data_IF_448147960355
#
_entry.id   IF_448147960355
#
_cell.length_a   1.000
_cell.length_b   1.000
_cell.length_c   1.000
_cell.angle_alpha   90.00
_cell.angle_beta   90.00
_cell.angle_gamma   90.00
#
_symmetry.space_group_name_H-M   'P 1'
#
loop_
_entity.id
_entity.type
_entity.pdbx_description
1 polymer ?
#
# COMPACT_ATOMS: atom_id res chain seq x y z
N UNK A 1 -5.12 7.36 43.13
CA UNK A 1 -4.84 8.56 42.39
C UNK A 1 -3.86 8.02 40.63
N UNK A 2 -4.02 6.30 40.94
CA UNK A 2 -4.02 5.64 39.68
C UNK A 2 -5.00 6.06 38.51
N UNK A 3 -6.15 5.69 38.98
CA UNK A 3 -7.45 5.72 38.20
C UNK A 3 -7.51 7.09 37.27
N UNK A 4 -7.29 8.07 37.60
CA UNK A 4 -7.29 9.73 36.90
C UNK A 4 -6.39 9.48 36.28
N UNK A 5 -5.20 8.85 36.10
CA UNK A 5 -4.19 9.05 35.48
C UNK A 5 -4.27 7.94 34.15
N UNK A 6 -4.92 7.01 34.26
CA UNK A 6 -5.46 6.07 32.87
C UNK A 6 -6.63 6.74 32.43
N UNK A 7 -7.66 7.43 32.88
CA UNK A 7 -8.71 7.97 32.12
C UNK A 7 -8.44 9.34 31.00
N UNK A 8 -7.33 9.98 31.36
CA UNK A 8 -7.47 11.19 31.04
C UNK A 8 -6.76 10.72 29.17
N UNK A 9 -5.55 9.80 29.38
CA UNK A 9 -5.18 9.06 27.77
C UNK A 9 -6.05 8.18 27.20
N UNK A 10 -7.02 7.88 28.02
CA UNK A 10 -8.20 6.87 27.10
C UNK A 10 -8.96 8.29 26.81
N UNK A 11 -9.35 9.24 27.49
CA UNK A 11 -10.18 10.35 26.51
C UNK A 11 -9.96 10.69 25.84
N UNK A 12 -8.37 10.96 25.47
CA UNK A 12 -7.41 11.95 24.72
C UNK A 12 -7.38 10.90 23.17
N UNK A 13 -7.50 9.45 22.78
CA UNK A 13 -7.30 8.72 22.54
C UNK A 13 -9.11 8.82 22.04
N UNK A 14 -10.05 8.55 22.54
CA UNK A 14 -11.56 8.71 21.93
C UNK A 14 -11.41 9.61 21.01
N UNK A 15 -11.13 11.04 21.88
CA UNK A 15 -11.12 12.43 21.07
C UNK A 15 -10.30 11.88 20.01
N UNK A 16 -9.28 11.37 19.14
CA UNK A 16 -8.16 11.35 17.88
C UNK A 16 -9.31 10.75 17.21
N UNK A 17 -10.13 9.47 17.98
CA UNK A 17 -10.33 8.19 16.70
C UNK A 17 -11.75 9.27 16.45
N UNK A 18 -12.51 9.93 17.19
CA UNK A 18 -13.65 10.54 16.52
C UNK A 18 -13.46 11.38 15.34
N UNK A 19 -11.82 12.38 15.49
CA UNK A 19 -11.86 13.04 14.87
C UNK A 19 -11.29 12.27 13.57
N UNK A 20 -10.88 11.49 13.52
CA UNK A 20 -10.80 10.89 12.55
C UNK A 20 -11.62 10.45 11.31
N UNK A 21 -12.26 9.85 12.51
CA UNK A 21 -13.90 9.45 11.54
C UNK A 21 -14.68 10.37 11.09
N UNK A 22 -14.59 11.89 11.53
CA UNK A 22 -14.61 13.01 11.44
C UNK A 22 -14.19 13.45 9.97
N UNK A 23 -12.77 13.42 10.01
CA UNK A 23 -12.44 13.83 8.85
C UNK A 23 -12.28 12.67 7.68
N UNK A 24 -12.80 11.64 8.04
CA UNK A 24 -13.00 10.47 6.85
C UNK A 24 -14.37 10.41 6.33
N UNK A 25 -15.53 10.91 6.77
CA UNK A 25 -16.60 11.85 6.58
C UNK A 25 -16.24 12.53 4.93
N UNK A 26 -15.37 13.86 5.73
CA UNK A 26 -15.11 14.72 5.12
C UNK A 26 -14.25 14.51 3.76
N UNK A 27 -13.92 13.48 3.54
CA UNK A 27 -12.82 12.36 2.25
C UNK A 27 -11.79 13.47 2.45
N UNK A 28 -11.17 13.66 3.85
CA UNK A 28 -9.50 13.92 4.23
C UNK A 28 -8.71 12.94 4.81
N UNK A 29 -8.28 11.93 3.73
CA UNK A 29 -7.74 11.17 4.55
C UNK A 29 -6.40 11.23 5.04
N UNK A 30 -5.67 12.46 4.57
CA UNK A 30 -4.40 12.55 5.47
C UNK A 30 -4.73 12.85 6.85
N UNK A 31 -5.64 13.69 7.28
CA UNK A 31 -6.04 14.49 8.93
C UNK A 31 -6.87 12.94 9.64
N UNK A 32 -7.59 12.46 8.55
CA UNK A 32 -7.80 10.85 8.94
C UNK A 32 -6.91 9.81 9.80
N UNK A 33 -6.17 10.00 8.90
CA UNK A 33 -5.14 9.07 9.42
C UNK A 33 -4.05 9.76 10.81
N UNK A 34 -3.15 11.03 10.73
CA UNK A 34 -3.07 11.60 11.36
C UNK A 34 -3.75 11.67 12.21
N UNK A 35 -4.97 11.52 12.89
CA UNK A 35 -5.94 11.41 14.09
C UNK A 35 -6.05 9.52 14.37
N UNK A 36 -6.01 8.62 13.77
CA UNK A 36 -5.86 7.33 13.66
C UNK A 36 -4.71 6.72 14.44
N UNK A 37 -3.67 7.45 13.72
CA UNK A 37 -2.28 7.48 14.57
C UNK A 37 -1.74 7.35 15.81
N UNK A 38 -2.96 8.73 16.15
CA UNK A 38 -3.03 9.14 17.94
C UNK A 38 -4.10 8.61 18.39
N UNK A 39 -4.58 8.30 18.10
CA UNK A 39 -5.59 7.17 19.14
C UNK A 39 -4.98 5.92 18.91
N UNK A 40 -3.97 5.44 18.37
CA UNK A 40 -3.31 4.15 17.93
C UNK A 40 -4.32 3.05 17.96
N UNK A 41 -5.22 3.23 16.77
CA UNK A 41 -6.58 2.27 16.38
C UNK A 41 -5.75 1.99 14.84
N UNK A 42 -5.10 1.07 14.85
CA UNK A 42 -4.79 0.99 13.59
C UNK A 42 -5.32 -0.11 12.49
N UNK A 43 -6.61 -0.79 13.19
CA UNK A 43 -7.98 -0.90 12.06
C UNK A 43 -8.16 0.37 11.37
N UNK A 44 -8.86 1.43 12.02
CA UNK A 44 -8.93 2.31 11.25
C UNK A 44 -8.04 3.03 10.07
N UNK A 45 -7.13 2.43 10.80
CA UNK A 45 -5.86 3.26 9.88
C UNK A 45 -5.49 2.05 8.46
N UNK A 46 -5.73 1.13 8.65
CA UNK A 46 -5.85 0.30 7.51
C UNK A 46 -6.79 0.61 6.62
N UNK A 47 -8.65 0.66 7.25
CA UNK A 47 -9.49 1.28 6.87
C UNK A 47 -9.17 2.33 5.07
N UNK A 48 -8.54 3.54 6.37
CA UNK A 48 -7.93 4.30 5.47
C UNK A 48 -7.64 4.05 4.20
N UNK A 49 -6.21 3.39 4.40
CA UNK A 49 -5.29 3.20 3.60
C UNK A 49 -6.06 2.50 2.13
N UNK A 50 -6.67 1.49 2.94
CA UNK A 50 -7.22 0.65 1.65
C UNK A 50 -8.40 1.06 1.11
N UNK A 51 -9.44 2.34 1.56
CA UNK A 51 -9.96 2.62 0.73
C UNK A 51 -9.56 4.46 -0.02
N UNK A 52 -8.54 5.01 0.42
CA UNK A 52 -7.88 5.67 -0.11
C UNK A 52 -6.53 6.04 -0.49
N UNK A 53 -6.09 4.78 0.00
CA UNK A 53 -4.13 4.99 -0.30
C UNK A 53 -3.70 5.01 -2.02
N UNK A 54 -4.21 4.98 -2.30
CA UNK A 54 -4.30 4.70 -3.57
C UNK A 54 -4.58 6.38 -4.27
N UNK A 55 -5.54 6.71 -4.25
CA UNK A 55 -5.86 7.88 -4.52
C UNK A 55 -4.43 8.87 -3.85
N UNK A 56 -4.29 9.14 -2.67
CA UNK A 56 -3.17 9.65 -2.06
C UNK A 56 -2.16 9.30 -2.49
N UNK A 57 -1.79 8.16 -2.98
CA UNK A 57 -0.28 7.73 -4.09
C UNK A 57 0.01 8.71 -4.87
N UNK A 58 -1.22 8.61 -5.73
CA UNK A 58 -1.49 9.49 -6.88
C UNK A 58 -1.34 11.07 -6.85
N UNK A 59 -2.02 11.78 -5.80
CA UNK A 59 -1.86 12.91 -5.28
C UNK A 59 -0.31 13.59 -4.57
N UNK A 60 0.49 12.36 -4.82
CA UNK A 60 1.81 12.81 -4.52
C UNK A 60 2.07 12.56 -3.09
N UNK A 61 1.14 11.73 -2.04
CA UNK A 61 0.82 11.81 -0.20
C UNK A 61 2.00 10.93 -0.09
N UNK A 62 3.23 10.96 -0.61
CA UNK A 62 3.95 9.21 -0.78
C UNK A 62 4.76 9.53 0.83
N UNK A 63 5.28 10.57 1.66
CA UNK A 63 5.60 9.92 2.70
C UNK A 63 4.66 9.88 4.34
N UNK A 64 3.60 10.49 3.71
CA UNK A 64 2.31 10.29 4.50
C UNK A 64 1.96 8.72 4.96
N UNK A 65 2.05 8.54 3.64
CA UNK A 65 1.56 6.66 3.20
C UNK A 65 2.49 5.96 3.74
N UNK A 66 3.80 6.11 3.42
CA UNK A 66 4.74 5.36 3.92
C UNK A 66 4.88 5.13 5.53
N UNK A 67 5.04 6.30 5.66
CA UNK A 67 4.84 6.55 7.10
C UNK A 67 3.65 5.52 8.15
N UNK A 68 2.70 5.31 7.07
CA UNK A 68 1.64 5.32 8.03
C UNK A 68 1.41 3.83 8.06
N UNK A 69 2.10 3.28 6.84
CA UNK A 69 2.03 1.57 6.40
C UNK A 69 3.10 1.24 7.33
N UNK A 70 4.52 2.32 7.40
CA UNK A 70 5.36 1.37 8.42
C UNK A 70 4.74 1.19 9.85
N UNK A 71 4.10 1.71 10.56
CA UNK A 71 3.46 1.70 11.62
C UNK A 71 2.15 0.53 12.33
N UNK A 72 2.21 -0.37 10.89
CA UNK A 72 1.16 -1.36 11.01
C UNK A 72 1.83 -2.91 11.83
N UNK A 73 1.62 -3.71 12.44
CA UNK A 73 2.26 -4.71 12.62
C UNK A 73 2.17 -5.34 11.29
N UNK A 74 2.95 -6.42 11.38
CA UNK A 74 2.84 -7.52 10.19
C UNK A 74 1.89 -8.36 9.98
N UNK A 75 0.91 -8.23 11.16
CA UNK A 75 -0.41 -9.61 11.32
C UNK A 75 -1.28 -8.24 10.51
N UNK A 76 -1.85 -6.99 10.46
CA UNK A 76 -2.70 -6.12 10.15
C UNK A 76 -2.20 -5.73 8.55
N UNK A 77 -0.27 -6.04 8.24
CA UNK A 77 -0.45 -5.37 7.21
C UNK A 77 -0.43 -6.32 5.59
N UNK A 78 0.30 -7.66 6.51
CA UNK A 78 0.04 -8.60 5.63
C UNK A 78 -1.78 -9.53 5.16
N UNK A 79 -3.06 -9.24 5.87
CA UNK A 79 -3.31 -9.39 6.06
C UNK A 79 -4.47 -8.62 4.83
N UNK A 80 -3.39 -7.70 4.30
CA UNK A 80 -4.54 -6.67 3.15
C UNK A 80 -3.39 -6.25 2.18
N UNK A 81 -3.68 -7.33 0.48
CA UNK A 81 -2.49 -7.37 -0.53
C UNK A 81 -2.81 -6.12 -0.92
N UNK A 82 -3.49 -5.05 -1.00
CA UNK A 82 -3.62 -3.74 -1.42
C UNK A 82 -2.66 -2.76 -0.71
N UNK A 83 -2.54 -3.57 0.69
CA UNK A 83 -1.32 -2.59 1.34
C UNK A 83 0.23 -2.80 0.84
N UNK A 84 0.28 -4.22 0.75
CA UNK A 84 1.96 -4.94 0.40
C UNK A 84 2.01 -4.43 -0.83
N UNK A 85 0.59 -3.98 -1.82
CA UNK A 85 1.07 -3.63 -3.39
C UNK A 85 1.20 -1.71 -3.06
N UNK A 86 0.83 -1.23 -2.19
CA UNK A 86 0.81 0.24 -2.05
C UNK A 86 2.79 0.47 -1.57
N UNK A 87 3.29 -1.08 -0.57
CA UNK A 87 4.83 -0.81 -0.40
C UNK A 87 5.62 -0.93 -1.94
N UNK A 88 5.18 -1.73 -2.80
CA UNK A 88 5.91 -1.94 -3.71
C UNK A 88 5.73 -0.66 -5.15
N UNK A 89 4.63 0.15 -4.97
CA UNK A 89 4.01 1.08 -5.82
C UNK A 89 5.58 2.16 -4.86
N UNK A 90 5.10 2.72 -4.00
CA UNK A 90 5.80 3.43 -3.19
C UNK A 90 7.21 3.24 -3.39
N UNK A 91 7.64 1.76 -2.94
CA UNK A 91 9.86 1.89 -3.13
C UNK A 91 10.01 1.99 -5.01
N UNK A 92 8.97 1.37 -6.10
CA UNK A 92 9.25 2.03 -6.99
C UNK A 92 9.24 3.36 -7.47
N UNK A 93 7.95 4.21 -6.49
CA UNK A 93 8.08 5.60 -7.12
C UNK A 93 9.38 6.84 -6.33
N UNK A 94 9.72 6.13 -5.46
CA UNK A 94 10.94 6.77 -5.01
C UNK A 94 12.47 5.77 -5.09
N UNK A 95 12.48 5.80 -6.61
CA UNK A 95 13.66 4.68 -7.68
C UNK A 95 14.37 3.78 -6.45
N UNK A 96 13.86 2.95 -5.66
CA UNK A 96 14.41 1.67 -4.94
C UNK A 96 14.26 0.63 -5.48
N UNK A 97 14.34 0.23 -6.84
CA UNK A 97 14.07 -0.68 -7.35
C UNK A 97 14.54 -2.04 -7.03
N UNK A 98 15.96 -2.25 -6.01
CA UNK A 98 15.84 -3.16 -5.78
C UNK A 98 15.39 -3.40 -4.68
N UNK A 99 14.86 -3.22 -3.69
CA UNK A 99 13.39 -3.50 -3.11
C UNK A 99 12.20 -3.87 -3.44
N UNK A 100 11.66 -3.54 -4.56
CA UNK A 100 10.32 -3.37 -5.37
C UNK A 100 10.49 -5.28 -5.46
N UNK A 101 10.91 -5.72 -5.59
CA UNK A 101 10.94 -7.62 -5.76
C UNK A 101 11.06 -7.94 -4.22
N UNK A 102 11.98 -7.62 -3.57
CA UNK A 102 11.98 -8.34 -1.68
C UNK A 102 10.40 -8.08 -1.58
N UNK A 103 10.06 -6.79 -1.62
CA UNK A 103 8.89 -6.64 -1.03
C UNK A 103 7.65 -6.94 -1.72
N UNK A 104 7.52 -8.08 -2.87
CA UNK A 104 6.86 -8.62 -3.77
C UNK A 104 6.80 -9.62 -3.13
N UNK A 105 8.18 -10.64 -3.21
CA UNK A 105 8.43 -11.98 -2.73
C UNK A 105 7.88 -12.34 -1.34
N UNK A 106 8.03 -10.95 -0.55
CA UNK A 106 7.89 -10.76 0.97
C UNK A 106 6.14 -10.73 1.41
N UNK A 107 5.23 -10.52 0.09
CA UNK A 107 3.92 -10.37 0.39
C UNK A 107 2.91 -11.74 -0.39
N UNK A 108 3.93 -12.15 -1.10
CA UNK A 108 3.52 -13.74 -1.53
C UNK A 108 3.73 -14.55 -0.50
N UNK A 109 4.65 -14.37 -0.04
CA UNK A 109 4.84 -15.50 1.14
C UNK A 109 3.61 -15.28 2.35
N UNK A 110 4.10 -13.97 2.53
CA UNK A 110 2.94 -13.95 3.88
C UNK A 110 1.75 -13.82 3.69
N UNK A 111 0.93 -13.76 2.24
CA UNK A 111 -0.32 -14.04 1.69
C UNK A 111 -0.62 -15.54 2.09
N UNK A 112 0.51 -16.16 1.07
CA UNK A 112 0.47 -17.93 1.28
C UNK A 112 0.54 -18.26 2.84
N UNK A 113 1.13 -17.53 3.62
CA UNK A 113 1.17 -18.33 4.96
C UNK A 113 0.03 -18.01 5.70
N UNK A 114 -0.60 -17.11 5.00
CA UNK A 114 -2.34 -16.78 5.75
C UNK A 114 -3.57 -17.17 4.72
N UNK A 115 -2.92 -17.92 3.45
CA UNK A 115 -4.05 -18.88 3.23
C UNK A 115 -4.83 -17.63 1.77
N UNK A 116 -4.11 -16.16 1.74
CA UNK A 116 -5.01 -15.48 1.34
C UNK A 116 -4.46 -15.47 -0.03
N UNK A 117 -5.86 -15.53 -0.90
CA UNK A 117 -5.51 -15.85 -2.49
C UNK A 117 -5.08 -14.26 -3.09
N UNK A 118 -4.54 -14.54 -3.93
CA UNK A 118 -3.71 -12.94 -5.00
C UNK A 118 -4.54 -13.69 -6.23
N UNK A 119 -5.52 -12.34 -6.47
CA UNK A 119 -6.32 -12.36 -7.76
C UNK A 119 -5.19 -12.16 -9.00
N UNK A 120 -5.77 -12.67 -10.24
CA UNK A 120 -4.91 -11.86 -11.26
C UNK A 120 -4.39 -10.70 -11.21
N UNK A 121 -5.66 -9.90 -10.70
CA UNK A 121 -5.30 -8.00 -11.46
C UNK A 121 -3.68 -7.78 -9.80
N UNK A 122 -3.68 -8.42 -8.84
CA UNK A 122 -2.55 -8.53 -8.06
C UNK A 122 -1.41 -8.99 -8.56
N UNK A 123 -1.91 -10.20 -9.74
CA UNK A 123 -0.40 -10.76 -10.18
C UNK A 123 0.01 -9.37 -11.35
N UNK A 124 -1.04 -9.01 -11.89
CA UNK A 124 -0.47 -7.89 -13.38
C UNK A 124 -0.28 -7.14 -12.77
N UNK A 125 -0.53 -6.60 -11.57
CA UNK A 125 0.54 -5.31 -11.09
C UNK A 125 1.67 -5.55 -10.54
N UNK A 126 1.75 -6.51 -9.90
CA UNK A 126 3.27 -7.73 -9.88
C UNK A 126 4.17 -7.25 -10.81
N UNK A 127 3.40 -8.05 -11.60
CA UNK A 127 4.16 -8.46 -12.89
C UNK A 127 4.69 -6.93 -13.95
N UNK A 128 3.55 -5.74 -14.23
CA UNK A 128 4.09 -4.58 -14.07
C UNK A 128 5.18 -4.38 -13.71
N UNK A 129 5.51 -3.88 -12.38
CA UNK A 129 6.62 -3.18 -11.24
C UNK A 129 7.73 -4.53 -11.26
N UNK A 130 8.07 -5.50 -11.80
CA UNK A 130 8.76 -6.67 -12.41
C UNK A 130 9.42 -6.48 -13.76
N UNK A 131 8.60 -5.88 -14.01
CA UNK A 131 9.05 -5.71 -15.94
C UNK A 131 10.09 -4.74 -15.75
N UNK A 132 9.19 -3.87 -14.88
CA UNK A 132 10.40 -2.04 -14.83
C UNK A 132 11.38 -2.49 -14.05
N UNK A 133 11.79 -3.53 -13.06
CA UNK A 133 13.00 -3.95 -12.27
C UNK A 133 14.13 -4.79 -13.30
N UNK A 134 13.81 -5.57 -14.21
CA UNK A 134 14.26 -5.94 -15.10
C UNK A 134 14.90 -5.31 -15.96
N UNK A 135 14.14 -3.93 -16.39
CA UNK A 135 15.37 -2.83 -17.31
C UNK A 135 15.86 -2.45 -16.35
N UNK A 136 15.81 -2.30 -14.98
CA UNK A 136 16.96 -1.18 -14.89
C UNK A 136 17.77 -2.50 -13.95
N UNK A 137 17.99 -3.51 -14.55
CA UNK A 137 18.89 -4.85 -14.15
C UNK A 137 19.48 -5.12 -15.55
N UNK A 138 19.10 -4.25 -16.41
CA UNK A 138 19.43 -4.33 -17.96
C UNK A 138 18.98 -6.37 -18.19
N UNK A 139 17.75 -6.65 -18.36
CA UNK A 139 17.37 -8.00 -18.50
C UNK A 139 16.16 -7.31 -19.40
N UNK A 140 16.63 -7.08 -21.06
CA UNK A 140 15.45 -6.27 -21.35
C UNK A 140 14.20 -7.60 -22.42
N UNK A 141 14.89 -8.87 -22.07
CA UNK A 141 14.14 -10.05 -22.48
C UNK A 141 12.90 -10.14 -21.44
N UNK A 142 13.75 -10.76 -20.43
CA UNK A 142 12.57 -10.52 -19.23
C UNK A 142 11.70 -9.41 -18.25
N UNK A 143 11.89 -8.35 -19.20
CA UNK A 143 11.30 -6.97 -18.94
C UNK A 143 9.89 -7.25 -19.92
N UNK A 144 10.04 -7.07 -21.24
CA UNK A 144 9.19 -7.26 -22.36
C UNK A 144 8.32 -8.09 -21.76
N UNK A 145 8.61 -10.06 -21.37
CA UNK A 145 8.07 -10.71 -21.16
C UNK A 145 6.94 -10.57 -19.77
N UNK A 146 7.17 -9.74 -18.82
CA UNK A 146 6.68 -9.63 -17.34
C UNK A 146 5.93 -8.31 -18.42
N UNK A 147 5.92 -7.30 -18.93
CA UNK A 147 5.11 -6.77 -19.39
C UNK A 147 4.02 -6.54 -20.46
N UNK A 148 4.20 -7.87 -20.96
CA UNK A 148 2.87 -8.74 -21.93
C UNK A 148 2.34 -9.27 -21.01
N UNK A 149 2.35 -9.86 -19.94
CA UNK A 149 1.94 -10.62 -19.04
C UNK A 149 1.04 -9.82 -17.94
N UNK A 150 1.54 -8.68 -17.48
CA UNK A 150 0.88 -7.86 -16.91
C UNK A 150 0.03 -7.39 -17.80
N UNK A 151 0.07 -6.90 -18.98
CA UNK A 151 -1.10 -6.51 -20.05
C UNK A 151 -1.89 -7.07 -20.02
N UNK A 152 -1.96 -8.85 -20.24
CA UNK A 152 -2.90 -9.60 -19.99
C UNK A 152 -3.49 -9.90 -18.77
N UNK A 153 -3.28 -9.28 -17.93
CA UNK A 153 -4.12 -9.47 -16.56
C UNK A 153 -4.67 -8.35 -15.91
N UNK A 154 -4.16 -7.13 -16.20
CA UNK A 154 -4.45 -5.87 -15.90
C UNK A 154 -5.74 -5.75 -16.56
N UNK A 155 -7.05 -5.50 -15.65
CA UNK A 155 -8.40 -4.65 -16.63
C UNK A 155 -7.85 -2.94 -16.91
N UNK A 156 -8.62 -2.86 -17.57
CA UNK A 156 -8.05 -1.12 -18.07
C UNK A 156 -8.61 -0.01 -17.17
N UNK A 157 -9.14 -0.62 -16.42
CA UNK A 157 -9.32 0.31 -14.64
C UNK A 157 -8.09 0.58 -13.65
N UNK A 158 -7.13 -0.04 -14.01
CA UNK A 158 -5.74 -0.40 -13.46
C UNK A 158 -4.95 0.53 -14.33
N UNK A 159 -4.97 1.95 -14.59
CA UNK A 159 -4.41 2.56 -15.28
C UNK A 159 -2.79 2.73 -15.12
N UNK A 160 -2.27 2.65 -13.96
CA UNK A 160 -0.97 3.14 -13.60
C UNK A 160 -0.06 1.98 -13.95
N UNK A 161 -0.23 0.82 -13.39
CA UNK A 161 0.19 -0.14 -13.80
C UNK A 161 0.29 -1.05 -14.89
N UNK A 162 -0.46 -0.86 -15.87
CA UNK A 162 -0.83 -0.50 -17.83
C UNK A 162 -0.24 0.35 -18.43
N UNK A 163 0.19 1.76 -17.34
CA UNK A 163 1.18 2.57 -18.26
C UNK A 163 2.66 2.46 -17.76
N UNK A 164 2.96 1.75 -17.02
CA UNK A 164 4.26 1.18 -16.75
C UNK A 164 4.73 -0.26 -17.48
N UNK A 165 3.79 -1.11 -17.37
CA UNK A 165 3.77 -2.21 -18.49
C UNK A 165 3.83 -1.78 -20.03
N UNK A 166 3.52 -0.63 -20.82
CA UNK A 166 3.32 -0.23 -21.59
C UNK A 166 4.86 0.10 -21.94
N UNK A 167 4.86 1.44 -21.26
CA UNK A 167 6.47 1.87 -21.13
C UNK A 167 7.56 0.84 -21.61
N UNK A 168 7.39 -0.30 -20.96
CA UNK A 168 8.31 -1.41 -21.14
C UNK A 168 7.95 -2.31 -22.72
N UNK A 169 7.05 -2.12 -22.84
CA UNK A 169 7.09 -2.83 -24.46
C UNK A 169 6.97 -2.08 -25.43
N UNK A 170 7.23 -0.48 -25.40
CA UNK A 170 7.48 0.80 -26.70
C UNK A 170 6.18 1.14 -27.13
#
# INVERSE_FOLDING_TARGET
SHERQARIPQQEKDLHRNAAVAWLQQKSPHQAIHHAQKSNDKDLVVEILNEFGWKMFNQGELSTLEHAINKLDAELLFSHPKLTMLRAWLAQSQHRYNQVGQLLEEAEEEHKKRNIELDIHYQGQANALLAQVAINSNQPEKALELAELALSQLDNTIYRSRIVATSVVG
#
